data_IF_327377690642
#
_entry.id   IF_327377690642
#
_cell.length_a   1.000
_cell.length_b   1.000
_cell.length_c   1.000
_cell.angle_alpha   90.00
_cell.angle_beta   90.00
_cell.angle_gamma   90.00
#
_symmetry.space_group_name_H-M   'P 1'
#
loop_
_entity.id
_entity.type
_entity.pdbx_description
1 polymer ?
#
# COMPACT_ATOMS: atom_id res chain seq x y z
N UNK A 1 -14.32 14.48 1.92
CA UNK A 1 -13.98 13.45 1.39
C UNK A 1 -14.73 12.87 0.42
N UNK A 2 -13.39 12.55 -0.61
CA UNK A 2 -13.63 11.94 -1.65
C UNK A 2 -14.05 10.94 -1.97
N UNK A 3 -15.69 11.20 -2.94
CA UNK A 3 -16.18 10.08 -3.60
C UNK A 3 -15.81 8.91 -4.02
N UNK A 4 -16.43 7.91 -3.52
CA UNK A 4 -16.01 6.81 -4.04
C UNK A 4 -15.56 6.64 -5.47
N UNK A 5 -14.61 6.04 -6.10
CA UNK A 5 -14.20 5.92 -7.33
C UNK A 5 -14.38 4.56 -7.94
N UNK A 6 -15.56 4.65 -9.03
CA UNK A 6 -15.80 2.98 -9.55
C UNK A 6 -14.61 2.31 -9.76
N UNK A 7 -14.95 0.80 -9.53
CA UNK A 7 -14.19 -0.26 -9.67
C UNK A 7 -14.92 -1.15 -10.79
N UNK A 8 -13.98 -1.68 -11.45
CA UNK A 8 -14.47 -3.08 -12.29
C UNK A 8 -14.84 -2.36 -13.88
N UNK A 9 -14.01 -0.90 -13.93
CA UNK A 9 -14.06 -0.83 -14.89
C UNK A 9 -13.02 -1.67 -16.32
N UNK A 10 -11.81 -2.02 -16.21
CA UNK A 10 -10.73 -2.80 -16.47
C UNK A 10 -11.11 -3.99 -16.34
N UNK A 11 -11.65 -5.13 -17.25
CA UNK A 11 -12.06 -6.67 -16.80
C UNK A 11 -11.19 -7.60 -17.19
N UNK A 12 -9.81 -6.98 -17.36
CA UNK A 12 -8.70 -8.12 -16.97
C UNK A 12 -8.18 -8.26 -15.78
N UNK A 13 -7.44 -8.95 -15.47
CA UNK A 13 -6.24 -9.16 -14.41
C UNK A 13 -5.64 -8.04 -14.28
N UNK A 14 -5.27 -7.33 -13.43
CA UNK A 14 -4.40 -6.16 -13.34
C UNK A 14 -2.95 -6.57 -12.66
N UNK A 15 -3.13 -8.27 -12.44
CA UNK A 15 -1.60 -8.39 -11.65
C UNK A 15 -0.41 -8.45 -12.85
N UNK A 16 -0.29 -8.19 -14.16
CA UNK A 16 0.87 -7.97 -15.40
C UNK A 16 1.13 -6.27 -14.68
N UNK A 17 -0.25 -5.12 -14.53
CA UNK A 17 0.45 -4.02 -14.29
C UNK A 17 0.88 -3.69 -13.01
N UNK A 18 0.20 -4.67 -11.61
CA UNK A 18 0.57 -4.42 -10.74
C UNK A 18 1.99 -4.53 -10.32
N UNK A 19 2.91 -5.82 -11.10
CA UNK A 19 4.38 -6.30 -11.11
C UNK A 19 4.56 -4.82 -11.63
N UNK A 20 4.83 -4.43 -12.97
CA UNK A 20 5.52 -3.64 -13.56
C UNK A 20 5.50 -2.70 -12.27
N UNK A 21 4.51 -1.68 -11.75
CA UNK A 21 4.40 -0.98 -10.59
C UNK A 21 4.91 -1.34 -9.23
N UNK A 22 5.23 -2.31 -8.98
CA UNK A 22 5.75 -2.69 -7.83
C UNK A 22 7.10 -3.02 -7.99
N UNK A 23 7.90 -3.13 -9.21
CA UNK A 23 9.22 -2.93 -9.85
C UNK A 23 9.90 -1.32 -9.94
N UNK A 24 8.62 -0.58 -10.30
CA UNK A 24 8.99 0.92 -10.62
C UNK A 24 8.89 1.54 -9.13
N UNK A 25 8.11 0.87 -8.37
CA UNK A 25 7.83 1.51 -6.95
C UNK A 25 9.36 1.53 -5.83
N UNK A 26 9.99 -0.04 -6.41
CA UNK A 26 11.30 -0.15 -5.74
C UNK A 26 12.74 1.60 -5.70
N UNK A 27 12.21 1.88 -7.10
CA UNK A 27 13.34 3.29 -7.49
C UNK A 27 12.82 3.94 -6.11
N UNK A 28 11.60 4.67 -6.17
CA UNK A 28 10.96 5.51 -5.14
C UNK A 28 11.71 4.88 -3.68
N UNK A 29 11.41 4.07 -3.10
CA UNK A 29 11.76 3.35 -2.21
C UNK A 29 13.35 3.42 -1.81
N UNK A 30 14.24 3.08 -3.16
CA UNK A 30 15.38 3.64 -3.15
C UNK A 30 16.06 4.56 -2.85
N UNK A 31 15.41 5.46 -2.96
CA UNK A 31 15.80 7.07 -2.48
C UNK A 31 15.98 7.23 -0.94
N UNK A 32 14.49 7.12 -0.71
CA UNK A 32 14.38 6.73 0.86
C UNK A 32 15.43 6.28 1.78
N UNK A 33 15.82 4.89 1.10
CA UNK A 33 16.41 4.11 2.01
C UNK A 33 18.30 4.85 1.79
N UNK A 34 18.28 4.86 0.51
CA UNK A 34 19.87 5.81 0.62
C UNK A 34 20.40 6.96 1.22
N UNK A 35 19.05 8.10 0.93
CA UNK A 35 19.59 9.28 1.66
C UNK A 35 18.77 9.67 3.36
N UNK A 36 17.90 8.78 3.80
CA UNK A 36 17.22 8.87 4.96
C UNK A 36 18.20 8.15 5.96
N UNK A 37 18.10 8.20 7.37
CA UNK A 37 18.22 7.80 8.25
C UNK A 37 17.74 6.47 8.72
N UNK A 38 18.46 5.43 8.23
CA UNK A 38 17.80 3.67 8.96
C UNK A 38 17.10 3.79 10.22
N UNK A 39 15.97 3.41 9.89
CA UNK A 39 14.72 3.23 10.72
C UNK A 39 14.68 1.97 10.84
N UNK A 40 14.21 1.44 12.41
CA UNK A 40 14.38 -0.08 12.53
C UNK A 40 12.87 -0.80 12.18
N UNK A 41 12.25 -0.09 11.89
CA UNK A 41 11.01 -0.77 10.89
C UNK A 41 11.12 -0.62 9.35
N UNK A 42 12.01 0.03 8.66
CA UNK A 42 12.22 0.20 7.84
C UNK A 42 11.56 1.64 7.04
N UNK A 43 10.93 2.19 8.12
CA UNK A 43 10.05 3.51 7.38
C UNK A 43 10.29 4.40 6.78
N UNK A 44 12.02 4.50 6.64
CA UNK A 44 12.69 5.59 5.60
C UNK A 44 11.97 5.07 3.96
N UNK A 45 11.82 4.08 3.65
CA UNK A 45 11.74 3.84 2.41
C UNK A 45 10.52 3.14 1.90
N UNK A 46 9.30 3.59 2.74
CA UNK A 46 8.03 3.48 2.73
C UNK A 46 7.16 4.83 2.18
N UNK A 47 6.42 4.58 1.25
CA UNK A 47 5.55 4.90 0.68
C UNK A 47 4.26 5.71 0.71
N UNK A 48 3.66 6.86 -0.09
CA UNK A 48 2.49 7.24 0.35
C UNK A 48 1.59 6.86 -0.90
N UNK A 49 0.42 6.77 -0.89
CA UNK A 49 -0.53 7.31 -2.28
C UNK A 49 -1.05 8.51 -1.82
N UNK A 50 -0.80 9.48 -2.73
CA UNK A 50 -1.65 10.60 -3.20
C UNK A 50 -2.56 9.98 -4.47
N UNK A 51 -3.67 10.31 -4.13
CA UNK A 51 -4.89 9.95 -4.68
C UNK A 51 -5.28 11.34 -5.60
N UNK A 52 -4.76 12.38 -5.60
CA UNK A 52 -5.36 13.68 -6.09
C UNK A 52 -4.10 13.94 -7.14
N UNK A 53 -3.02 13.01 -6.97
CA UNK A 53 -1.83 13.48 -7.91
C UNK A 53 -1.71 11.67 -8.73
N UNK A 54 -2.73 11.19 -8.20
CA UNK A 54 -1.70 9.45 -8.92
C UNK A 54 -1.21 9.29 -8.64
N UNK A 55 -0.16 9.07 -7.51
CA UNK A 55 1.17 9.45 -7.10
C UNK A 55 1.79 8.53 -5.90
N UNK A 56 2.92 7.58 -6.35
CA UNK A 56 3.47 6.74 -5.01
C UNK A 56 4.15 7.52 -4.62
N UNK A 57 4.41 8.24 -3.52
CA UNK A 57 5.75 9.48 -3.05
C UNK A 57 6.20 8.89 -1.73
N UNK A 58 7.62 8.90 -1.80
CA UNK A 58 8.86 9.09 -0.71
C UNK A 58 8.56 9.61 0.34
N UNK A 59 9.80 9.49 1.21
CA UNK A 59 9.48 10.76 1.76
C UNK A 59 10.58 12.00 1.42
N UNK A 60 9.97 12.89 2.30
CA UNK A 60 11.04 14.22 1.95
C UNK A 60 12.10 13.96 1.98
N UNK A 61 13.78 14.08 1.55
CA UNK A 61 14.78 14.62 2.29
C UNK A 61 14.92 16.29 2.26
N UNK A 62 15.16 16.33 3.65
CA UNK A 62 15.45 17.97 4.10
C UNK A 62 16.57 18.63 3.57
N UNK A 63 17.67 17.73 3.13
CA UNK A 63 19.14 18.78 2.98
C UNK A 63 20.12 18.23 1.89
N UNK A 64 19.67 18.53 0.27
CA UNK A 64 18.99 19.46 -0.26
C UNK A 64 17.58 18.67 0.11
N UNK A 65 16.50 20.30 -0.33
CA UNK A 65 15.02 19.53 -0.34
C UNK A 65 14.44 18.99 -1.60
N UNK A 66 14.54 17.62 -1.33
CA UNK A 66 13.85 16.66 -2.25
C UNK A 66 13.12 15.21 -2.02
N UNK A 67 12.19 14.95 -3.04
CA UNK A 67 11.04 13.91 -2.58
C UNK A 67 11.11 12.87 -4.32
N UNK A 68 11.42 11.30 -4.34
CA UNK A 68 11.13 11.05 -5.67
C UNK A 68 9.73 10.43 -5.54
N UNK A 69 9.04 10.53 -6.61
CA UNK A 69 7.52 9.85 -6.81
C UNK A 69 7.60 8.95 -7.95
N UNK A 70 6.58 8.15 -8.03
CA UNK A 70 5.93 7.59 -9.14
C UNK A 70 4.72 7.90 -9.60
N UNK A 71 4.56 8.36 -10.73
CA UNK A 71 3.46 9.02 -11.31
C UNK A 71 2.65 7.73 -11.94
N UNK A 72 1.92 6.92 -11.51
CA UNK A 72 1.02 5.33 -12.03
C UNK A 72 0.80 5.38 -13.27
N UNK A 73 -0.15 7.02 -13.40
CA UNK A 73 -0.78 6.76 -14.65
C UNK A 73 -0.01 7.02 -15.59
N UNK A 74 1.09 8.34 -16.16
CA UNK A 74 2.05 8.59 -16.73
C UNK A 74 3.22 7.64 -16.73
N UNK A 75 3.36 6.71 -15.73
CA UNK A 75 4.42 5.72 -15.47
C UNK A 75 5.65 6.57 -15.86
N UNK A 76 6.03 7.26 -15.17
CA UNK A 76 7.39 7.71 -14.89
C UNK A 76 6.96 8.13 -13.31
N UNK A 77 8.75 8.25 -13.24
CA UNK A 77 9.43 8.67 -12.16
C UNK A 77 9.32 10.33 -12.16
N UNK A 78 9.23 11.01 -10.94
CA UNK A 78 9.25 12.38 -10.57
C UNK A 78 10.21 12.84 -9.40
N UNK A 79 11.32 13.46 -9.44
CA UNK A 79 12.28 14.10 -8.72
C UNK A 79 11.87 15.40 -8.58
N UNK A 80 11.23 15.83 -7.16
CA UNK A 80 10.52 16.60 -6.94
C UNK A 80 11.42 17.78 -6.02
N UNK A 81 12.14 18.83 -6.30
CA UNK A 81 13.19 19.53 -5.34
C UNK A 81 12.46 21.08 -5.37
N UNK A 82 12.98 21.71 -4.60
CA UNK A 82 12.63 23.32 -4.11
C UNK A 82 11.95 24.29 -5.25
N UNK A 83 12.93 23.74 -6.00
CA UNK A 83 12.39 24.86 -7.37
C UNK A 83 12.33 23.94 -9.05
N UNK A 84 12.17 22.89 -8.51
CA UNK A 84 12.49 22.17 -9.98
C UNK A 84 11.87 20.67 -9.86
N UNK A 85 11.20 20.07 -11.26
CA UNK A 85 10.67 19.05 -11.24
C UNK A 85 11.12 18.00 -12.32
N UNK A 86 11.71 17.29 -12.05
CA UNK A 86 12.35 16.37 -13.44
C UNK A 86 11.98 15.04 -13.14
N UNK A 87 11.37 14.94 -14.57
CA UNK A 87 10.62 13.34 -14.71
C UNK A 87 11.14 12.91 -15.52
N UNK A 88 11.21 11.37 -15.80
CA UNK A 88 11.83 10.24 -16.37
C UNK A 88 10.97 8.95 -16.39
N UNK A 89 10.23 9.06 -18.06
CA UNK A 89 9.93 8.07 -18.59
C UNK A 89 10.31 6.90 -17.99
N UNK A 90 9.76 5.47 -17.82
CA UNK A 90 10.06 4.31 -17.44
C UNK A 90 9.84 3.70 -18.73
N UNK A 91 8.67 3.70 -19.68
CA UNK A 91 9.30 3.04 -20.78
C UNK A 91 10.21 2.86 -21.58
N UNK A 92 10.51 1.42 -22.10
CA UNK A 92 11.48 1.27 -22.89
C UNK A 92 13.05 1.36 -22.08
N UNK A 93 13.02 1.64 -21.03
CA UNK A 93 14.12 1.52 -19.68
C UNK A 93 14.11 0.54 -19.34
N UNK A 94 15.93 -0.33 -19.38
CA UNK A 94 16.14 -1.18 -18.57
C UNK A 94 16.22 -0.38 -16.94
N UNK A 95 15.84 -1.72 -15.99
CA UNK A 95 16.20 -0.74 -14.34
C UNK A 95 17.72 -0.24 -14.21
N UNK A 96 18.51 -0.98 -14.90
CA UNK A 96 20.16 -0.10 -15.21
C UNK A 96 20.31 1.43 -15.90
N UNK A 97 19.52 1.77 -16.84
CA UNK A 97 19.24 2.70 -17.58
C UNK A 97 18.48 4.06 -16.31
N UNK A 98 17.60 3.24 -15.65
CA UNK A 98 16.62 3.90 -14.71
C UNK A 98 17.72 4.72 -13.62
N UNK A 99 18.53 3.81 -13.12
CA UNK A 99 19.18 3.82 -11.81
C UNK A 99 20.35 4.68 -12.47
N UNK A 100 20.89 4.76 -13.50
CA UNK A 100 21.87 5.58 -14.30
C UNK A 100 21.27 7.13 -14.52
N UNK A 101 19.91 7.05 -14.64
CA UNK A 101 19.25 8.23 -14.92
C UNK A 101 19.03 9.13 -13.55
N UNK A 102 18.72 7.87 -12.60
CA UNK A 102 18.45 8.70 -11.20
C UNK A 102 19.64 9.09 -10.69
N UNK A 103 21.20 8.53 -11.12
CA UNK A 103 22.25 9.15 -10.51
C UNK A 103 22.15 10.43 -11.15
N UNK A 104 21.93 10.94 -12.15
CA UNK A 104 22.43 11.99 -12.68
C UNK A 104 21.54 13.35 -12.31
N UNK A 105 19.84 12.48 -12.24
CA UNK A 105 18.75 13.73 -11.33
C UNK A 105 19.21 14.09 -10.15
N UNK A 106 19.23 13.53 -9.33
CA UNK A 106 19.98 13.39 -8.05
C UNK A 106 20.88 14.22 -7.74
N UNK A 107 22.15 14.02 -8.56
CA UNK A 107 23.25 14.39 -8.95
C UNK A 107 23.14 15.99 -9.26
N UNK A 108 22.30 16.74 -9.89
CA UNK A 108 21.97 17.79 -10.27
C UNK A 108 21.43 18.63 -9.17
N UNK A 109 20.57 17.82 -8.55
CA UNK A 109 19.38 18.37 -7.02
C UNK A 109 20.56 18.37 -6.00
N UNK A 110 21.88 18.17 -6.05
CA UNK A 110 23.09 18.42 -5.13
C UNK A 110 23.04 17.39 -4.41
N UNK A 111 22.19 16.06 -4.17
CA UNK A 111 22.48 15.12 -3.75
C UNK A 111 24.05 13.82 -3.91
N UNK A 112 24.11 13.28 -3.16
CA UNK A 112 25.85 12.49 -3.82
C UNK A 112 25.44 11.24 -4.56
N UNK A 113 25.32 11.06 -5.44
CA UNK A 113 24.68 10.18 -6.44
C UNK A 113 25.42 8.87 -6.20
N UNK A 114 26.40 8.75 -5.51
CA UNK A 114 27.08 7.82 -5.04
C UNK A 114 26.40 6.71 -3.83
N UNK A 115 25.65 7.27 -2.96
CA UNK A 115 24.67 7.09 -1.79
C UNK A 115 23.67 6.26 -2.45
N UNK A 116 23.40 6.49 -3.94
CA UNK A 116 22.05 5.58 -4.47
C UNK A 116 22.55 3.88 -4.14
N UNK A 117 22.03 3.27 -3.63
CA UNK A 117 22.34 2.50 -3.57
C UNK A 117 20.63 1.30 -3.62
N UNK A 118 20.89 -0.27 -4.42
CA UNK A 118 19.66 -0.74 -4.02
C UNK A 118 19.53 -1.93 -3.08
N UNK A 119 18.00 -1.82 -2.97
CA UNK A 119 17.60 -2.26 -1.71
C UNK A 119 17.87 -4.02 -1.55
N UNK A 120 18.62 -4.42 -0.39
CA UNK A 120 19.42 -5.67 -0.48
C UNK A 120 18.58 -6.82 1.03
N UNK A 121 17.84 -5.83 1.74
CA UNK A 121 17.63 -6.90 3.36
C UNK A 121 15.71 -7.26 2.99
N UNK A 122 15.45 -7.03 1.68
CA UNK A 122 14.22 -7.80 1.78
C UNK A 122 14.30 -8.44 0.17
N UNK A 123 13.55 -9.53 -0.55
CA UNK A 123 12.96 -9.70 -2.30
C UNK A 123 11.69 -9.12 -2.49
N UNK A 124 11.32 -8.97 -3.56
CA UNK A 124 10.34 -8.88 -3.99
C UNK A 124 9.58 -9.98 -5.03
N UNK A 125 8.65 -10.52 -5.55
CA UNK A 125 8.61 -11.42 -6.51
C UNK A 125 9.23 -11.43 -7.92
N UNK A 126 9.93 -12.56 -7.91
CA UNK A 126 11.18 -12.27 -9.33
C UNK A 126 9.96 -11.69 -11.09
N UNK A 127 10.85 -11.21 -11.96
CA UNK A 127 10.36 -10.92 -12.98
C UNK A 127 11.01 -10.50 -14.14
N UNK A 128 10.59 -10.77 -15.28
CA UNK A 128 11.77 -10.07 -16.42
C UNK A 128 12.81 -9.26 -16.80
N UNK A 129 12.05 -8.05 -15.77
CA UNK A 129 13.12 -6.85 -15.29
C UNK A 129 14.05 -6.66 -14.74
N UNK A 130 14.11 -7.93 -14.15
CA UNK A 130 15.78 -8.54 -12.97
C UNK A 130 16.60 -8.92 -13.76
N UNK A 131 16.34 -9.67 -15.13
CA UNK A 131 17.07 -10.18 -16.19
C UNK A 131 16.91 -8.78 -17.19
N UNK A 132 16.90 -7.92 -17.39
CA UNK A 132 17.43 -6.62 -18.03
C UNK A 132 16.79 -6.32 -19.07
N UNK A 133 14.94 -7.01 -19.04
CA UNK A 133 14.23 -6.27 -19.80
C UNK A 133 13.81 -5.00 -19.40
N UNK A 134 13.64 -4.22 -20.70
CA UNK A 134 13.12 -2.90 -20.52
C UNK A 134 11.35 -3.07 -20.04
N UNK A 135 11.17 -1.87 -19.63
CA UNK A 135 9.96 -1.81 -18.89
C UNK A 135 8.81 -1.53 -20.21
N UNK A 136 7.90 -1.93 -20.25
CA UNK A 136 6.55 -1.75 -21.00
C UNK A 136 5.90 -1.11 -20.54
N UNK A 137 5.48 -0.24 -20.50
CA UNK A 137 4.47 0.79 -19.96
C UNK A 137 2.97 -0.15 -20.31
N UNK A 138 2.27 -0.32 -19.26
CA UNK A 138 1.31 -0.98 -19.10
C UNK A 138 -0.03 -0.22 -19.58
N UNK A 139 -1.04 -0.46 -20.07
CA UNK A 139 -2.10 -0.16 -21.06
C UNK A 139 -2.77 0.84 -19.61
N UNK A 140 -3.19 2.44 -19.85
CA UNK A 140 -4.09 2.85 -19.56
C UNK A 140 -4.96 2.29 -18.47
N UNK A 141 -5.75 1.69 -18.60
CA UNK A 141 -7.13 1.35 -17.87
C UNK A 141 -6.86 0.29 -16.82
N UNK A 142 -5.97 -0.15 -16.83
CA UNK A 142 -5.45 -0.99 -15.83
C UNK A 142 -4.69 -0.25 -14.29
N UNK A 143 -3.76 0.67 -15.07
CA UNK A 143 -3.34 1.96 -14.58
C UNK A 143 -4.29 2.68 -13.80
N UNK A 144 -5.15 2.84 -14.15
CA UNK A 144 -6.43 4.30 -13.65
C UNK A 144 -7.39 3.27 -12.41
N UNK A 145 -7.45 1.76 -12.98
CA UNK A 145 -8.28 1.07 -12.17
C UNK A 145 -7.39 0.68 -10.92
N UNK A 146 -6.01 0.32 -11.29
CA UNK A 146 -4.91 0.56 -10.08
C UNK A 146 -4.81 1.86 -8.81
N UNK A 147 -5.25 2.89 -9.86
CA UNK A 147 -5.16 4.10 -8.74
C UNK A 147 -6.96 4.48 -8.11
N UNK A 148 -7.66 3.81 -8.84
CA UNK A 148 -8.81 3.96 -8.27
C UNK A 148 -9.02 3.37 -6.65
N UNK A 149 -8.20 1.92 -6.76
CA UNK A 149 -8.21 1.06 -5.85
C UNK A 149 -7.43 1.60 -4.53
N UNK A 150 -6.73 2.07 -4.83
CA UNK A 150 -5.47 2.51 -4.05
C UNK A 150 -5.98 4.30 -3.47
N UNK A 151 -7.19 4.93 -4.31
CA UNK A 151 -7.57 6.00 -3.86
C UNK A 151 -8.53 5.63 -2.71
N UNK A 152 -9.49 4.15 -2.76
CA UNK A 152 -10.45 4.22 -2.33
C UNK A 152 -10.09 3.71 -0.59
N UNK A 153 -9.00 3.01 -0.60
CA UNK A 153 -7.96 2.44 0.06
C UNK A 153 -7.66 3.52 1.14
N UNK A 154 -7.26 3.96 0.72
CA UNK A 154 -6.79 5.52 1.34
C UNK A 154 -7.64 6.80 2.03
N UNK A 155 -8.73 6.08 1.64
CA UNK A 155 -9.99 7.06 2.11
C UNK A 155 -10.62 6.43 2.98
N UNK A 156 -11.35 5.17 2.85
CA UNK A 156 -11.23 4.40 3.85
C UNK A 156 -10.70 3.92 5.30
N UNK A 157 -9.01 3.21 4.81
CA UNK A 157 -7.81 3.95 5.92
C UNK A 157 -7.91 5.14 7.20
N UNK A 158 -8.39 6.01 5.75
CA UNK A 158 -7.99 7.42 6.42
C UNK A 158 -9.25 7.34 7.81
N UNK A 159 -10.84 7.47 7.08
CA UNK A 159 -11.65 7.35 7.80
C UNK A 159 -11.65 6.50 9.20
N UNK A 160 -11.43 5.22 8.74
CA UNK A 160 -11.11 4.30 10.17
C UNK A 160 -9.88 4.80 11.18
N UNK A 161 -8.43 5.09 10.53
CA UNK A 161 -7.58 5.60 11.58
C UNK A 161 -7.82 6.86 12.63
N UNK A 162 -8.72 7.82 11.83
CA UNK A 162 -9.39 8.75 12.75
C UNK A 162 -10.10 8.35 14.00
N UNK A 163 -10.83 7.31 14.30
CA UNK A 163 -11.27 6.67 15.53
C UNK A 163 -10.69 5.71 16.69
N UNK A 164 -9.20 5.90 16.21
CA UNK A 164 -8.20 5.44 17.12
C UNK A 164 -6.90 6.43 17.23
N UNK A 165 -6.66 5.94 18.65
CA UNK A 165 -5.78 6.76 19.64
C UNK A 165 -4.55 7.07 19.53
N UNK A 166 -3.94 6.05 18.58
CA UNK A 166 -2.13 5.89 18.71
C UNK A 166 -2.32 5.00 16.33
N UNK A 167 -2.98 5.27 15.84
CA UNK A 167 -2.87 4.30 14.64
C UNK A 167 -1.54 4.90 13.75
N UNK A 168 -0.57 3.84 13.11
CA UNK A 168 0.78 4.66 12.67
C UNK A 168 -0.10 5.10 11.18
N UNK A 169 0.82 5.61 10.61
CA UNK A 169 0.89 6.40 9.29
C UNK A 169 0.05 5.00 8.33
N UNK A 170 -0.81 5.80 7.12
CA UNK A 170 -1.60 4.82 6.11
C UNK A 170 0.20 4.70 4.80
N UNK A 171 0.75 3.40 4.53
CA UNK A 171 1.78 3.77 3.85
C UNK A 171 1.64 1.98 2.96
N UNK A 172 2.66 2.27 2.26
CA UNK A 172 2.61 1.04 1.17
C UNK A 172 4.09 0.56 1.71
N UNK A 173 4.43 -0.88 2.13
CA UNK A 173 5.83 -1.32 2.16
C UNK A 173 6.59 -2.02 0.73
N UNK A 174 7.53 -1.15 0.48
CA UNK A 174 7.95 -1.75 -0.99
C UNK A 174 8.11 -3.41 -1.11
N UNK A 175 8.47 -4.08 -0.24
CA UNK A 175 8.50 -5.82 -0.10
C UNK A 175 7.33 -6.20 -0.52
N UNK A 176 6.11 -5.82 0.18
CA UNK A 176 4.54 -6.51 0.47
C UNK A 176 3.66 -5.83 -1.12
N UNK A 177 4.12 -5.04 -1.30
CA UNK A 177 3.29 -3.66 -2.27
C UNK A 177 1.70 -3.25 -1.69
N UNK A 178 1.12 -3.85 -0.57
CA UNK A 178 0.22 -3.75 -0.15
C UNK A 178 0.18 -2.10 0.51
N UNK A 179 -1.35 -1.65 0.62
CA UNK A 179 -1.12 -0.29 1.48
C UNK A 179 -1.98 -1.03 2.82
N UNK A 180 -1.29 -0.43 4.19
CA UNK A 180 -2.11 -1.20 5.11
C UNK A 180 -1.73 -0.02 6.24
N UNK A 181 -2.51 -0.06 6.77
CA UNK A 181 -3.05 0.73 8.33
C UNK A 181 -2.66 -0.09 9.46
N UNK A 182 -2.15 0.00 10.40
CA UNK A 182 -1.39 -0.63 11.58
C UNK A 182 -2.09 0.53 12.60
N UNK A 183 -2.50 -0.25 13.39
CA UNK A 183 -3.55 0.12 14.85
C UNK A 183 -3.18 -0.61 16.10
N UNK A 184 -2.56 -0.24 16.91
CA UNK A 184 -2.23 -0.27 18.28
C UNK A 184 -3.31 -0.30 19.08
N UNK A 185 -3.87 -1.63 19.99
CA UNK A 185 -4.94 -2.15 20.52
C UNK A 185 -4.70 -1.89 22.15
N UNK A 186 -3.74 -1.99 22.18
CA UNK A 186 -3.23 -2.77 23.39
C UNK A 186 -1.76 -2.14 23.65
N UNK A 187 -0.79 -1.41 24.89
CA UNK A 187 0.44 -1.57 24.86
C UNK A 187 0.85 -1.92 26.23
N UNK A 188 2.06 -2.10 26.93
CA UNK A 188 2.52 -2.66 28.06
C UNK A 188 2.88 -0.86 28.59
N UNK A 189 3.47 -0.66 29.74
CA UNK A 189 3.84 0.46 30.15
C UNK A 189 5.12 1.17 29.77
N UNK A 190 5.84 0.04 29.29
CA UNK A 190 7.28 0.46 28.10
C UNK A 190 6.89 0.90 26.92
N UNK A 191 5.16 1.17 26.40
CA UNK A 191 4.75 1.79 25.35
C UNK A 191 5.45 0.63 24.59
N UNK A 192 5.40 -0.57 24.19
CA UNK A 192 5.55 -1.55 23.51
C UNK A 192 4.00 -2.14 23.20
N UNK A 193 3.69 -2.21 21.95
CA UNK A 193 2.61 -3.03 21.36
C UNK A 193 2.22 -4.81 22.13
N UNK A 194 0.73 -4.91 22.71
CA UNK A 194 0.40 -6.02 22.75
C UNK A 194 -0.34 -6.80 22.54
N UNK A 195 -1.28 -5.77 21.62
CA UNK A 195 -2.28 -6.29 20.65
C UNK A 195 -2.52 -4.66 19.54
N UNK A 196 -2.84 -5.80 18.47
CA UNK A 196 -2.81 -4.78 16.93
C UNK A 196 -3.75 -5.59 15.54
N UNK A 197 -4.04 -4.44 15.04
CA UNK A 197 -5.28 -4.73 14.33
C UNK A 197 -4.36 -4.13 13.27
N UNK A 198 -3.81 -4.92 12.23
CA UNK A 198 -3.53 -4.33 10.89
C UNK A 198 -4.70 -4.35 9.67
N UNK A 199 -4.75 -3.52 8.82
CA UNK A 199 -5.92 -3.53 8.03
C UNK A 199 -5.21 -2.68 6.68
N UNK A 200 -6.12 -3.18 5.45
CA UNK A 200 -5.22 -2.63 4.40
C UNK A 200 -6.08 -3.37 2.40
N UNK A 201 -5.29 -3.21 1.98
CA UNK A 201 -5.17 -3.48 0.59
C UNK A 201 -4.14 -4.10 -0.07
N UNK A 202 -4.28 -5.69 -0.03
CA UNK A 202 -3.16 -6.01 -0.51
C UNK A 202 -2.96 -6.28 -2.41
N UNK A 203 -2.48 -6.59 -2.89
CA UNK A 203 -2.14 -6.90 -4.38
C UNK A 203 -2.65 -8.88 -4.34
N UNK A 204 -2.73 -9.24 -5.20
CA UNK A 204 -2.52 -10.82 -5.88
C UNK A 204 -1.14 -11.17 -4.93
N UNK A 205 -1.41 -12.48 -4.24
CA UNK A 205 -0.70 -13.24 -4.00
C UNK A 205 -0.63 -14.54 -3.67
N UNK A 206 -0.16 -15.33 -2.83
CA UNK A 206 -0.27 -17.16 -3.01
C UNK A 206 -1.60 -17.62 -2.62
N UNK A 207 -2.17 -16.93 -1.90
CA UNK A 207 -3.69 -17.10 -1.07
C UNK A 207 -4.31 -16.31 -2.03
N UNK A 208 -4.21 -15.14 -2.61
CA UNK A 208 -5.51 -14.31 -3.22
C UNK A 208 -5.34 -14.30 -4.34
N UNK A 209 -5.76 -14.49 -5.93
CA UNK A 209 -5.14 -14.37 -6.92
C UNK A 209 -5.10 -13.18 -7.58
N UNK A 210 -6.07 -12.44 -6.65
CA UNK A 210 -6.69 -10.47 -7.37
C UNK A 210 -6.11 -9.85 -5.79
N UNK A 211 -6.70 -8.11 -6.46
CA UNK A 211 -6.20 -7.25 -5.25
C UNK A 211 -7.59 -7.58 -4.36
N UNK A 212 -7.23 -7.30 -2.87
CA UNK A 212 -8.18 -7.46 -2.18
C UNK A 212 -8.11 -7.04 -0.94
N UNK A 213 -9.28 -6.34 -0.16
CA UNK A 213 -8.75 -5.94 1.01
C UNK A 213 -8.85 -6.57 2.31
N UNK A 214 -8.18 -6.29 3.23
CA UNK A 214 -8.16 -7.12 4.17
C UNK A 214 -7.93 -6.71 5.90
N UNK A 215 -8.24 -7.27 6.90
CA UNK A 215 -7.78 -7.19 8.55
C UNK A 215 -7.03 -8.51 8.80
N UNK A 216 -6.40 -8.16 9.53
CA UNK A 216 -5.57 -9.02 10.28
C UNK A 216 -5.41 -8.41 11.66
N UNK A 217 -4.85 -9.25 12.40
CA UNK A 217 -4.20 -8.74 13.98
C UNK A 217 -3.41 -10.15 14.80
N UNK A 218 -2.47 -9.14 15.50
CA UNK A 218 -1.48 -9.47 16.72
C UNK A 218 -1.88 -9.25 17.87
N UNK A 219 -0.94 -10.04 18.96
CA UNK A 219 -1.32 -10.23 20.07
C UNK A 219 -0.08 -10.75 20.86
N UNK A 220 0.46 -10.20 22.00
CA UNK A 220 1.81 -11.09 22.26
C UNK A 220 1.05 -12.56 23.07
N UNK A 221 -0.18 -12.12 23.47
CA UNK A 221 -0.96 -13.41 24.16
C UNK A 221 -1.68 -14.25 23.52
N UNK A 222 -1.80 -15.31 23.73
CA UNK A 222 -2.49 -16.33 22.51
C UNK A 222 -3.96 -15.80 22.92
N UNK A 223 -4.51 -15.86 21.38
CA UNK A 223 -5.89 -15.57 21.04
C UNK A 223 -6.72 -16.69 21.23
N UNK A 224 -7.98 -17.09 22.45
CA UNK A 224 -8.95 -18.11 22.41
C UNK A 224 -10.01 -17.80 21.25
N UNK A 225 -9.91 -18.36 20.43
CA UNK A 225 -10.68 -18.76 18.79
C UNK A 225 -11.77 -19.04 19.36
N UNK A 226 -13.17 -18.98 18.90
CA UNK A 226 -14.48 -19.54 18.97
C UNK A 226 -14.14 -20.82 18.07
N UNK A 227 -15.05 -22.02 18.49
CA UNK A 227 -14.85 -22.88 18.20
C UNK A 227 -15.52 -23.44 16.49
N UNK A 228 -16.13 -22.05 16.04
CA UNK A 228 -16.50 -22.09 14.49
C UNK A 228 -15.86 -20.76 14.17
N UNK A 229 -15.82 -20.51 12.68
CA UNK A 229 -14.82 -19.67 12.37
C UNK A 229 -15.98 -18.38 12.15
N UNK A 230 -15.51 -16.79 12.87
CA UNK A 230 -16.08 -16.14 12.76
C UNK A 230 -16.28 -15.27 11.76
N UNK A 231 -17.88 -14.90 11.26
CA UNK A 231 -18.40 -14.77 10.26
C UNK A 231 -19.02 -13.28 10.01
N UNK A 232 -18.93 -12.43 8.78
CA UNK A 232 -18.98 -11.02 9.14
C UNK A 232 -19.98 -10.94 7.91
N UNK A 233 -21.17 -9.61 7.80
CA UNK A 233 -21.65 -9.68 6.62
C UNK A 233 -20.88 -9.41 5.35
N UNK A 234 -20.00 -8.85 5.02
CA UNK A 234 -19.42 -8.61 3.89
C UNK A 234 -17.86 -9.51 3.97
N UNK A 235 -17.02 -10.12 3.27
CA UNK A 235 -15.12 -11.17 3.66
C UNK A 235 -15.80 -12.10 4.17
N UNK A 236 -15.15 -12.92 4.14
CA UNK A 236 -14.47 -14.40 4.37
C UNK A 236 -13.40 -14.36 5.29
N UNK A 237 -13.66 -15.62 6.25
CA UNK A 237 -12.14 -15.37 7.73
C UNK A 237 -11.25 -16.68 6.89
N UNK A 238 -10.12 -15.77 6.89
CA UNK A 238 -8.71 -16.47 6.50
C UNK A 238 -8.05 -17.24 7.95
N UNK A 239 -7.35 -18.37 6.97
CA UNK A 239 -6.56 -18.82 8.03
C UNK A 239 -5.02 -19.54 7.81
N UNK A 240 -4.67 -18.89 6.44
CA UNK A 240 -3.95 -19.65 5.68
C UNK A 240 -2.44 -18.74 6.15
N UNK A 241 -1.45 -19.20 6.46
CA UNK A 241 -0.31 -18.07 6.90
C UNK A 241 -0.81 -17.36 8.37
N UNK A 242 -2.18 -16.72 8.40
CA UNK A 242 -1.95 -15.82 8.93
C UNK A 242 -3.83 -15.44 9.73
N UNK A 243 -4.49 -15.05 10.60
CA UNK A 243 -5.50 -15.24 10.92
C UNK A 243 -6.70 -14.21 10.46
N UNK A 244 -7.63 -14.12 9.90
CA UNK A 244 -8.05 -12.96 9.95
C UNK A 244 -9.00 -12.88 8.88
N UNK A 245 -9.73 -11.52 7.98
CA UNK A 245 -10.68 -11.36 7.23
C UNK A 245 -10.01 -10.91 5.92
N UNK A 246 -10.96 -11.48 5.08
CA UNK A 246 -10.31 -11.19 3.68
C UNK A 246 -12.00 -10.91 2.55
N UNK A 247 -11.47 -9.35 1.73
CA UNK A 247 -13.01 -9.29 0.65
C UNK A 247 -11.88 -9.31 -0.46
N UNK A 248 -11.73 -10.48 -1.25
CA UNK A 248 -11.44 -10.47 -2.62
C UNK A 248 -12.49 -9.51 -3.66
N UNK A 249 -11.84 -8.86 -4.73
CA UNK A 249 -12.54 -8.14 -5.81
C UNK A 249 -13.33 -8.67 -6.50
N UNK A 250 -13.21 -9.92 -6.98
CA UNK A 250 -14.41 -10.65 -7.21
C UNK A 250 -16.00 -10.76 -6.60
N UNK A 251 -15.69 -10.67 -5.30
CA UNK A 251 -17.08 -10.55 -4.44
C UNK A 251 -17.83 -9.36 -4.57
N UNK A 252 -17.21 -8.29 -4.90
CA UNK A 252 -18.07 -6.43 -5.17
C UNK A 252 -17.72 -6.33 -5.95
N UNK A 253 -17.00 -6.62 -7.51
CA UNK A 253 -16.52 -5.76 -8.74
C UNK A 253 -17.92 -5.71 -9.85
N UNK A 254 -18.74 -6.09 -9.48
CA UNK A 254 -20.33 -7.19 -10.44
C UNK A 254 -21.24 -5.74 -9.84
N UNK A 255 -21.01 -5.14 -9.03
CA UNK A 255 -21.80 -4.57 -8.29
C UNK A 255 -21.84 -2.95 -8.87
N UNK A 256 -23.13 -2.17 -8.55
CA UNK A 256 -22.98 -0.61 -8.94
C UNK A 256 -22.00 0.31 -7.88
N UNK A 257 -21.45 1.24 -8.25
CA UNK A 257 -20.23 2.18 -8.01
C UNK A 257 -21.00 2.38 -6.20
N UNK A 258 -21.70 2.64 -5.62
CA UNK A 258 -22.01 3.06 -4.34
C UNK A 258 -23.14 1.88 -3.83
N UNK A 259 -23.25 0.39 -4.22
CA UNK A 259 -22.82 -0.97 -3.44
C UNK A 259 -22.16 -1.44 -3.34
N UNK A 260 -20.71 -1.03 -4.12
CA UNK A 260 -18.80 -1.45 -4.10
C UNK A 260 -18.74 -1.05 -2.75
N UNK A 261 -19.05 0.66 -2.56
CA UNK A 261 -18.46 1.81 -1.53
C UNK A 261 -19.24 1.30 -0.16
N UNK A 262 -20.46 0.71 -0.31
CA UNK A 262 -20.80 -0.10 0.77
C UNK A 262 -20.46 -1.33 1.32
N UNK A 263 -20.10 -2.18 0.29
CA UNK A 263 -19.79 -2.85 1.03
C UNK A 263 -18.86 -3.51 1.33
N UNK A 264 -17.34 -2.39 0.69
CA UNK A 264 -16.30 -2.15 1.47
C UNK A 264 -16.60 -1.39 2.89
N UNK A 265 -16.91 -0.35 3.43
CA UNK A 265 -17.86 0.24 3.93
C UNK A 265 -17.92 -1.30 5.16
N UNK A 266 -18.70 -1.67 4.98
CA UNK A 266 -19.50 -2.75 5.62
C UNK A 266 -18.62 -4.08 6.42
N UNK A 267 -17.66 -4.50 5.49
CA UNK A 267 -16.15 -5.61 5.88
C UNK A 267 -15.22 -4.80 6.37
N UNK A 268 -15.06 -3.24 6.85
CA UNK A 268 -13.79 -2.77 7.25
C UNK A 268 -14.84 -2.31 8.67
N UNK A 269 -16.35 -2.08 8.71
CA UNK A 269 -17.09 -1.58 10.01
C UNK A 269 -17.01 -3.16 10.75
N UNK A 270 -17.82 -3.83 9.84
CA UNK A 270 -18.26 -5.86 10.64
C UNK A 270 -16.64 -6.19 11.38
N UNK A 271 -15.79 -6.51 10.23
CA UNK A 271 -14.58 -6.95 10.28
C UNK A 271 -13.70 -6.80 11.32
N UNK A 272 -13.78 -5.52 11.73
CA UNK A 272 -12.70 -4.45 12.74
C UNK A 272 -13.45 -4.91 14.06
N UNK A 273 -14.42 -4.74 14.07
CA UNK A 273 -15.82 -5.07 15.33
C UNK A 273 -15.53 -6.34 15.60
N UNK A 274 -15.66 -7.22 14.65
CA UNK A 274 -15.51 -8.85 15.50
C UNK A 274 -14.03 -8.66 15.61
N UNK A 275 -12.89 -8.52 14.78
CA UNK A 275 -11.32 -8.69 15.32
C UNK A 275 -11.05 -7.88 17.00
N UNK A 276 -11.86 -6.60 17.31
CA UNK A 276 -11.77 -6.11 18.57
C UNK A 276 -12.84 -6.72 19.36
N UNK A 277 -13.75 -7.94 19.17
CA UNK A 277 -14.45 -8.66 19.94
C UNK A 277 -13.44 -9.78 20.51
N UNK A 278 -12.90 -10.40 19.45
CA UNK A 278 -11.44 -11.56 19.72
C UNK A 278 -10.64 -11.19 21.05
N UNK A 279 -10.24 -9.72 20.62
CA UNK A 279 -9.64 -9.26 22.03
C UNK A 279 -10.29 -8.92 22.74
N UNK A 280 -11.25 -9.02 23.08
CA UNK A 280 -12.15 -8.35 24.03
C UNK A 280 -12.18 -7.19 24.41
N UNK A 281 -12.23 -6.50 23.68
CA UNK A 281 -12.51 -5.18 23.30
C UNK A 281 -13.93 -4.50 22.89
N UNK A 282 -14.31 -3.50 23.19
CA UNK A 282 -15.61 -3.02 22.55
C UNK A 282 -15.62 -2.33 21.11
N UNK A 283 -16.67 -2.99 20.26
CA UNK A 283 -17.28 -2.26 19.09
C UNK A 283 -17.00 -0.90 18.97
N UNK A 284 -16.66 -0.60 17.92
CA UNK A 284 -16.50 0.94 17.05
C UNK A 284 -17.45 1.10 15.70
N UNK A 285 -17.84 2.38 15.55
CA UNK A 285 -18.65 2.80 14.31
C UNK A 285 -17.83 3.72 13.99
N UNK A 286 -16.98 3.53 12.66
CA UNK A 286 -16.44 4.40 11.62
C UNK A 286 -17.22 5.04 10.49
N UNK A 287 -18.14 4.03 10.20
CA UNK A 287 -19.14 4.72 9.04
C UNK A 287 -20.07 4.98 9.07
N UNK A 288 -20.85 6.13 8.70
CA UNK A 288 -22.46 6.75 8.99
C UNK A 288 -23.33 5.20 8.78
N UNK A 289 -24.91 5.06 9.40
CA UNK A 289 -25.75 4.07 8.78
C UNK A 289 -26.57 4.76 7.70
N UNK A 290 -25.76 4.24 6.38
CA UNK A 290 -26.89 4.75 5.40
C UNK A 290 -28.02 3.66 5.37
#
# INVERSE_FOLDING_TARGET
MESWKSLGQFRGSLNPAIEHLHHAAQFVAMVGNSYLPHQPDDSQNNLHWNSDLNRLEGRWIENPKAQMSLDVVNFELILEATDQSHHLLLDGKTKEKVIASMRILLHACGLDADLLQPISHFTIPSHPLDAGMAFQKPAQQPLQEWANWWSNAQNLLGIIKSSFEWPAEIRIWPHHFDTGLYIPIMRNEDGGDMQSIGLGLAIADANVSEPYFYINHWSSEAISYPGTDPVIRNGVWHKIDWKGFILPGSAFLSYSSAQQEKIAKGFFQDGVNATLHLMGKLPKIFFAND
#
